data_IF_001442441147
#
_entry.id   IF_001442441147
#
_cell.length_a   1.000
_cell.length_b   1.000
_cell.length_c   1.000
_cell.angle_alpha   90.00
_cell.angle_beta   90.00
_cell.angle_gamma   90.00
#
_symmetry.space_group_name_H-M   'P 1'
#
loop_
_entity.id
_entity.type
_entity.pdbx_description
1 polymer ?
#
# COMPACT_ATOMS: atom_id res chain seq x y z
N UNK A 1 -4.72 -7.38 -22.44
CA UNK A 1 -4.07 -6.72 -21.66
C UNK A 1 -2.16 -6.83 -21.49
N UNK A 2 -1.70 -5.57 -21.52
CA UNK A 2 0.06 -5.50 -21.61
C UNK A 2 0.45 -5.38 -20.32
N UNK A 3 0.37 -6.31 -19.27
CA UNK A 3 0.25 -5.89 -17.89
C UNK A 3 2.54 -5.81 -17.37
N UNK A 4 2.86 -4.33 -16.99
CA UNK A 4 4.28 -4.77 -16.44
C UNK A 4 4.10 -4.05 -15.46
N UNK A 5 5.13 -5.05 -14.53
CA UNK A 5 5.66 -3.71 -13.37
C UNK A 5 6.67 -3.02 -13.37
N UNK A 6 6.16 -1.67 -12.64
CA UNK A 6 7.09 -1.05 -12.47
C UNK A 6 7.82 -0.61 -11.35
N UNK A 7 8.97 -0.11 -10.87
CA UNK A 7 9.07 0.41 -9.81
C UNK A 7 9.61 2.29 -10.01
N UNK A 8 8.84 3.25 -8.88
CA UNK A 8 8.78 4.48 -9.05
C UNK A 8 9.44 4.43 -7.22
N UNK A 9 10.32 5.63 -7.87
CA UNK A 9 11.37 6.05 -6.32
C UNK A 9 10.55 7.63 -5.83
N UNK A 10 9.56 7.54 -5.08
CA UNK A 10 9.46 8.52 -4.48
C UNK A 10 10.49 9.61 -3.35
N UNK A 11 10.37 10.59 -3.09
CA UNK A 11 11.44 12.05 -2.40
C UNK A 11 10.49 12.42 -1.33
N UNK A 12 10.22 12.25 -0.48
CA UNK A 12 9.32 12.82 0.70
C UNK A 12 9.69 14.36 1.11
N UNK A 13 9.07 15.29 1.13
CA UNK A 13 9.66 16.54 1.01
C UNK A 13 8.66 17.14 2.63
N UNK A 14 7.31 16.76 2.79
CA UNK A 14 6.89 17.06 4.15
C UNK A 14 6.99 15.86 4.91
N UNK A 15 6.05 15.88 5.58
CA UNK A 15 5.48 14.98 6.51
C UNK A 15 4.29 14.43 6.02
N UNK A 16 3.75 13.05 6.50
CA UNK A 16 2.13 12.14 5.58
C UNK A 16 1.91 12.54 6.89
N UNK A 17 0.33 12.82 6.43
CA UNK A 17 -0.56 13.03 7.45
C UNK A 17 -1.59 11.67 7.51
N UNK A 18 -1.44 10.74 6.38
CA UNK A 18 -1.89 9.50 6.09
C UNK A 18 -0.69 8.57 5.61
N UNK A 19 -0.57 7.14 6.04
CA UNK A 19 0.46 6.25 5.42
C UNK A 19 0.40 6.40 4.14
N UNK A 20 1.34 6.11 3.37
CA UNK A 20 0.98 6.13 1.83
C UNK A 20 0.87 4.05 1.47
N UNK A 21 -0.45 4.44 1.56
CA UNK A 21 -0.94 2.75 1.10
C UNK A 21 -1.44 3.09 -0.75
N UNK A 22 -1.14 2.16 -1.04
CA UNK A 22 -1.61 2.03 -2.41
C UNK A 22 -3.04 1.83 -2.96
N UNK A 23 -4.02 1.79 -1.86
CA UNK A 23 -4.96 1.79 -2.13
C UNK A 23 -5.67 3.21 -2.14
N UNK A 24 -5.03 4.11 -1.21
CA UNK A 24 -5.23 5.51 -1.34
C UNK A 24 -4.58 6.53 -2.86
N UNK A 25 -3.20 5.66 -2.54
CA UNK A 25 -2.71 6.22 -4.17
C UNK A 25 -3.29 6.11 -5.06
N UNK A 26 -3.88 4.98 -5.56
CA UNK A 26 -4.53 4.27 -6.97
C UNK A 26 -6.03 5.37 -6.79
N UNK A 27 -6.80 5.55 -5.62
CA UNK A 27 -8.26 6.76 -5.66
C UNK A 27 -7.24 7.98 -5.97
N UNK A 28 -6.51 8.62 -5.47
CA UNK A 28 -5.75 10.12 -6.12
C UNK A 28 -5.25 9.90 -7.09
N UNK A 29 -4.64 9.08 -8.05
CA UNK A 29 -4.72 8.40 -9.46
C UNK A 29 -5.75 8.79 -10.18
N UNK A 30 -7.12 8.01 -9.96
CA UNK A 30 -8.30 8.25 -10.47
C UNK A 30 -8.43 9.63 -10.55
N UNK A 31 -8.62 9.90 -9.08
CA UNK A 31 -8.85 11.74 -9.19
C UNK A 31 -8.02 12.48 -10.09
N UNK A 32 -6.54 12.72 -9.77
CA UNK A 32 -5.67 13.00 -10.73
C UNK A 32 -6.23 12.77 -12.58
N UNK A 33 -6.41 11.66 -12.80
CA UNK A 33 -6.66 11.65 -13.92
C UNK A 33 -7.76 12.01 -14.67
N UNK A 34 -9.06 12.14 -13.96
CA UNK A 34 -10.15 12.99 -13.78
C UNK A 34 -9.81 14.57 -13.85
N UNK A 35 -8.90 15.39 -13.35
CA UNK A 35 -9.12 16.60 -13.84
C UNK A 35 -7.95 17.09 -14.37
N UNK A 36 -7.31 16.37 -14.63
CA UNK A 36 -5.82 16.56 -15.90
C UNK A 36 -6.77 16.03 -17.20
N UNK A 37 -7.80 14.81 -17.83
CA UNK A 37 -7.71 14.46 -18.55
C UNK A 37 -9.45 14.40 -19.03
N UNK A 38 -10.32 14.70 -17.82
CA UNK A 38 -11.84 14.41 -18.04
C UNK A 38 -12.36 12.94 -17.42
N UNK A 39 -13.56 12.91 -17.33
CA UNK A 39 -13.99 12.06 -17.03
C UNK A 39 -14.49 10.66 -17.56
N UNK A 40 -14.84 11.10 -18.85
CA UNK A 40 -14.92 10.23 -20.17
C UNK A 40 -13.21 9.24 -20.25
N UNK A 41 -12.09 9.67 -19.81
CA UNK A 41 -11.11 8.98 -19.46
C UNK A 41 -11.01 8.15 -18.61
N UNK A 42 -11.38 8.95 -17.53
CA UNK A 42 -11.57 8.07 -15.87
C UNK A 42 -12.01 6.81 -16.26
N UNK A 43 -13.32 6.91 -17.28
CA UNK A 43 -14.54 6.10 -17.15
C UNK A 43 -13.87 4.66 -18.06
N UNK A 44 -12.67 4.97 -19.22
CA UNK A 44 -12.31 4.09 -20.25
C UNK A 44 -10.91 3.64 -19.18
N UNK A 45 -10.57 4.30 -18.65
CA UNK A 45 -9.34 3.32 -17.54
C UNK A 45 -9.81 2.57 -16.65
N UNK A 46 -11.40 2.81 -15.87
CA UNK A 46 -12.08 1.80 -15.03
C UNK A 46 -12.78 0.77 -15.72
N UNK A 47 -12.69 0.59 -17.15
CA UNK A 47 -13.39 -0.47 -17.73
C UNK A 47 -13.21 -1.77 -17.47
N UNK A 48 -14.02 -2.75 -16.79
CA UNK A 48 -13.65 -3.49 -16.83
C UNK A 48 -12.79 -3.75 -15.34
N UNK A 49 -12.60 -2.86 -14.20
CA UNK A 49 -11.32 -2.53 -12.99
C UNK A 49 -12.09 -3.77 -12.05
N UNK A 50 -13.65 -3.70 -11.91
CA UNK A 50 -14.03 -4.63 -11.22
C UNK A 50 -14.19 -6.26 -11.63
N UNK A 51 -13.88 -6.07 -12.56
CA UNK A 51 -13.94 -7.73 -13.05
C UNK A 51 -12.67 -8.37 -13.61
N UNK A 52 -11.48 -8.15 -13.22
CA UNK A 52 -10.19 -8.73 -13.01
C UNK A 52 -9.34 -8.10 -13.95
N UNK A 53 -9.92 -6.92 -14.73
CA UNK A 53 -8.72 -5.65 -15.76
C UNK A 53 -8.64 -4.33 -14.94
N UNK A 54 -7.72 -4.10 -14.56
CA UNK A 54 -7.11 -3.03 -13.89
C UNK A 54 -6.31 -2.43 -14.38
N UNK A 55 -6.40 -1.44 -14.77
CA UNK A 55 -5.40 -0.09 -15.54
C UNK A 55 -4.34 0.35 -14.88
N UNK A 56 -4.29 -0.09 -13.59
CA UNK A 56 -3.19 -0.06 -12.36
C UNK A 56 -3.51 -0.55 -10.94
N UNK A 57 -2.70 -1.25 -10.46
CA UNK A 57 -2.12 -1.62 -9.50
C UNK A 57 -1.35 -1.05 -8.33
N UNK A 58 -1.26 -0.35 -7.46
CA UNK A 58 -0.45 0.45 -6.56
C UNK A 58 0.16 -0.54 -5.46
N UNK A 59 1.19 -0.42 -4.66
CA UNK A 59 2.05 -1.24 -3.55
C UNK A 59 1.54 0.02 -2.42
N UNK A 60 1.51 -0.28 -1.38
CA UNK A 60 2.00 0.47 -0.58
C UNK A 60 3.81 0.95 -0.30
N UNK A 61 3.48 2.62 -0.06
CA UNK A 61 4.78 3.20 -0.13
C UNK A 61 6.32 2.17 0.97
N UNK A 62 7.07 1.92 0.35
CA UNK A 62 8.53 1.05 1.19
C UNK A 62 9.43 1.83 1.52
N UNK A 63 10.00 1.08 2.36
CA UNK A 63 11.73 2.25 2.71
C UNK A 63 12.32 1.64 1.58
N UNK A 64 13.32 2.32 0.79
CA UNK A 64 13.88 2.05 -0.70
C UNK A 64 14.89 1.17 -0.14
N UNK A 65 14.49 -0.09 -1.28
CA UNK A 65 15.49 -1.30 -1.36
C UNK A 65 15.09 -2.65 0.00
N UNK A 66 13.46 -2.36 0.35
CA UNK A 66 12.89 -3.24 0.97
C UNK A 66 11.33 -3.30 0.45
N UNK A 67 11.25 -4.60 1.02
CA UNK A 67 9.88 -5.24 1.36
C UNK A 67 8.69 -5.40 2.66
N UNK A 68 7.82 -5.39 2.69
CA UNK A 68 7.24 -5.61 3.78
C UNK A 68 7.08 -6.98 4.52
N UNK A 69 7.59 -7.39 5.74
CA UNK A 69 7.85 -8.61 6.17
C UNK A 69 7.20 -9.49 5.81
N UNK A 70 6.68 -10.29 5.43
CA UNK A 70 5.26 -11.00 5.41
C UNK A 70 4.67 -11.80 6.58
N UNK A 71 3.72 -12.16 6.29
CA UNK A 71 2.45 -12.28 7.63
C UNK A 71 1.84 -13.58 7.49
N UNK A 72 3.38 -14.50 8.38
CA UNK A 72 3.29 -15.65 8.68
C UNK A 72 2.84 -16.10 10.12
N UNK A 73 2.59 -17.41 10.06
CA UNK A 73 2.66 -17.79 11.99
C UNK A 73 4.01 -18.03 12.16
N UNK A 74 3.96 -17.84 13.40
CA UNK A 74 5.52 -17.55 14.20
C UNK A 74 6.32 -19.20 14.27
N UNK A 75 5.52 -20.40 13.89
CA UNK A 75 6.30 -21.24 13.76
C UNK A 75 7.38 -20.99 11.96
N UNK A 76 7.34 -20.23 10.95
CA UNK A 76 8.14 -20.02 10.20
C UNK A 76 8.93 -18.66 10.43
N UNK A 77 9.43 -18.49 11.82
CA UNK A 77 10.25 -17.34 12.32
C UNK A 77 11.45 -18.10 12.60
N UNK A 78 12.74 -17.77 12.28
CA UNK A 78 13.99 -18.28 12.60
C UNK A 78 14.30 -18.76 14.20
N UNK A 79 14.75 -19.55 14.68
CA UNK A 79 14.75 -19.94 15.79
C UNK A 79 16.24 -19.16 15.57
N UNK A 80 16.65 -18.26 16.94
CA UNK A 80 17.85 -17.67 17.90
C UNK A 80 18.64 -19.27 17.62
N UNK A 81 20.06 -19.20 16.83
CA UNK A 81 21.00 -20.30 17.04
C UNK A 81 20.85 -21.18 16.80
N UNK A 82 21.47 -22.20 16.90
CA UNK A 82 21.24 -23.88 16.44
C UNK A 82 20.43 -24.59 17.31
N UNK A 83 19.49 -23.93 18.12
CA UNK A 83 18.55 -24.49 19.13
C UNK A 83 17.19 -25.34 18.90
N UNK A 84 17.47 -26.51 18.65
CA UNK A 84 16.15 -27.43 18.25
C UNK A 84 14.68 -27.12 19.43
N UNK A 85 15.41 -26.08 20.37
CA UNK A 85 13.70 -25.43 21.35
C UNK A 85 12.91 -24.37 21.05
N UNK A 86 11.64 -24.02 21.99
CA UNK A 86 11.01 -23.04 21.84
C UNK A 86 11.76 -22.12 22.01
N UNK A 87 11.36 -20.57 21.21
CA UNK A 87 12.01 -19.43 20.48
C UNK A 87 11.62 -18.51 21.92
N UNK A 88 12.79 -18.19 22.40
CA UNK A 88 12.98 -17.76 23.85
C UNK A 88 12.23 -16.09 23.42
N UNK A 89 11.40 -15.80 24.89
CA UNK A 89 11.33 -14.43 25.03
C UNK A 89 11.68 -13.08 24.29
N UNK A 90 12.81 -13.23 24.49
CA UNK A 90 14.13 -12.02 23.72
C UNK A 90 13.93 -12.07 22.32
N UNK A 91 14.20 -13.11 21.93
CA UNK A 91 14.39 -12.98 20.36
C UNK A 91 13.06 -13.09 19.68
N UNK A 92 11.73 -13.80 20.17
CA UNK A 92 10.37 -13.35 20.05
C UNK A 92 10.40 -11.72 19.95
N UNK A 93 10.57 -10.85 20.99
CA UNK A 93 10.37 -9.47 21.11
C UNK A 93 11.38 -9.07 19.57
N UNK A 94 12.55 -9.69 19.77
CA UNK A 94 13.53 -9.03 18.56
C UNK A 94 12.81 -8.88 17.18
N UNK A 95 12.01 -10.55 16.58
CA UNK A 95 11.78 -10.52 15.75
C UNK A 95 10.04 -9.99 15.45
N UNK A 96 9.84 -9.58 16.13
CA UNK A 96 8.38 -8.51 16.51
C UNK A 96 8.60 -7.27 15.98
N UNK A 97 9.81 -6.83 15.92
CA UNK A 97 10.63 -5.57 15.64
C UNK A 97 11.49 -5.38 14.43
N UNK A 98 11.16 -6.79 13.35
CA UNK A 98 11.61 -6.59 12.04
C UNK A 98 10.79 -7.12 11.39
N UNK A 99 10.26 -5.39 10.31
CA UNK A 99 9.42 -5.37 9.95
C UNK A 99 9.64 -5.32 8.28
N UNK A 100 11.17 -5.39 8.06
CA UNK A 100 11.44 -5.06 6.26
C UNK A 100 12.19 -6.29 5.97
N UNK A 101 11.73 -6.51 4.57
CA UNK A 101 13.06 -7.61 4.01
C UNK A 101 13.95 -7.26 2.78
N UNK A 102 14.79 -6.80 3.23
CA UNK A 102 15.40 -6.29 1.77
C UNK A 102 15.47 -7.03 0.75
N UNK A 103 15.39 -6.41 -0.80
CA UNK A 103 15.50 -6.93 -2.07
C UNK A 103 16.40 -7.57 -1.95
N UNK A 104 17.54 -7.66 -1.96
CA UNK A 104 18.44 -8.62 -2.21
C UNK A 104 18.39 -9.96 -1.45
N UNK A 105 17.53 -10.19 -0.68
CA UNK A 105 16.36 -11.66 0.05
C UNK A 105 15.70 -12.18 -0.54
N UNK A 106 15.15 -11.22 -1.53
CA UNK A 106 14.21 -11.84 -2.65
C UNK A 106 14.76 -12.76 -3.15
N UNK A 107 13.74 -14.01 -3.55
CA UNK A 107 14.62 -15.20 -4.45
C UNK A 107 15.17 -16.16 -3.83
N UNK A 108 15.45 -16.10 -2.33
CA UNK A 108 15.85 -17.00 -1.78
C UNK A 108 14.83 -17.49 -0.71
N UNK A 109 15.24 -19.04 -0.48
CA UNK A 109 14.34 -19.78 0.70
C UNK A 109 13.58 -19.03 1.72
N UNK A 110 12.08 -19.18 2.03
CA UNK A 110 12.04 -18.53 3.18
C UNK A 110 12.63 -18.27 4.28
N UNK A 111 13.11 -19.68 4.88
CA UNK A 111 13.87 -19.54 5.55
C UNK A 111 14.94 -18.58 6.08
N UNK A 112 15.97 -18.43 4.50
CA UNK A 112 16.62 -17.86 4.74
C UNK A 112 16.41 -15.93 4.34
N UNK A 113 15.50 -16.05 3.38
CA UNK A 113 14.46 -14.17 3.52
C UNK A 113 14.07 -14.15 5.04
N UNK A 114 13.82 -15.00 5.54
CA UNK A 114 13.35 -14.51 6.77
C UNK A 114 13.92 -13.84 7.84
N UNK A 115 15.21 -14.77 7.98
CA UNK A 115 16.64 -14.47 8.71
C UNK A 115 17.08 -12.91 8.27
N UNK A 116 16.63 -12.93 7.17
CA UNK A 116 17.57 -11.37 6.64
C UNK A 116 16.11 -10.20 7.06
N UNK A 117 15.58 -10.58 7.53
CA UNK A 117 14.44 -9.48 7.99
C UNK A 117 15.33 -8.34 9.42
N UNK A 118 14.75 -7.10 9.28
CA UNK A 118 15.16 -5.81 9.55
C UNK A 118 14.62 -5.07 10.40
N UNK A 119 14.75 -4.44 10.98
CA UNK A 119 13.62 -3.08 12.07
C UNK A 119 13.94 -2.17 10.84
N UNK A 120 13.10 -1.02 11.34
CA UNK A 120 12.94 0.13 10.78
C UNK A 120 14.43 0.94 11.05
N UNK A 121 15.10 0.78 12.38
CA UNK A 121 16.67 1.46 12.31
C UNK A 121 17.48 0.90 11.22
N UNK A 122 17.49 -0.36 10.17
CA UNK A 122 18.10 -0.46 9.30
C UNK A 122 17.66 0.02 8.21
N UNK A 123 16.09 -0.11 8.14
CA UNK A 123 15.54 0.08 6.55
C UNK A 123 15.79 1.27 6.64
N UNK A 124 15.91 2.22 7.49
CA UNK A 124 16.10 3.89 7.17
C UNK A 124 17.37 4.58 7.62
N UNK A 125 18.40 3.96 7.61
CA UNK A 125 19.47 3.95 7.83
C UNK A 125 20.09 4.63 9.05
N UNK A 126 19.34 4.48 10.47
CA UNK A 126 19.32 4.32 11.45
C UNK A 126 18.35 5.73 11.50
N UNK A 127 18.06 6.68 10.54
CA UNK A 127 16.80 7.65 10.60
C UNK A 127 15.52 7.18 10.55
N UNK A 128 15.09 6.45 11.26
CA UNK A 128 13.76 5.81 11.32
C UNK A 128 12.50 7.08 11.51
N UNK A 129 11.35 6.46 10.64
CA UNK A 129 9.98 7.67 10.29
C UNK A 129 9.84 7.99 12.17
N UNK A 130 9.62 9.32 12.33
CA UNK A 130 9.03 9.33 13.73
C UNK A 130 7.24 9.95 13.59
N UNK A 131 6.66 9.29 14.56
CA UNK A 131 5.46 10.14 14.57
C UNK A 131 5.43 10.68 15.51
N UNK A 132 4.37 12.34 15.50
CA UNK A 132 4.72 13.10 16.11
C UNK A 132 2.83 13.61 16.41
N UNK A 133 2.55 14.25 17.44
CA UNK A 133 1.13 14.25 17.63
C UNK A 133 1.06 15.88 17.59
N UNK A 134 0.59 16.53 16.50
CA UNK A 134 0.30 18.32 16.07
C UNK A 134 -1.09 18.15 16.84
N UNK A 135 -1.07 19.34 17.68
CA UNK A 135 -2.56 19.73 18.39
C UNK A 135 -2.67 21.08 17.75
N UNK A 136 -4.27 21.17 17.45
CA UNK A 136 -5.34 21.92 16.75
C UNK A 136 -5.67 22.61 17.24
N UNK A 137 -6.28 23.73 17.53
CA UNK A 137 -6.97 24.95 18.19
C UNK A 137 -8.15 25.26 17.13
N UNK A 138 -9.44 24.81 16.87
CA UNK A 138 -10.24 25.83 15.87
C UNK A 138 -10.84 26.89 16.60
N UNK A 139 -10.82 28.33 15.65
CA UNK A 139 -10.95 29.80 16.73
C UNK A 139 -12.45 30.18 16.32
N UNK A 140 -13.27 30.13 17.07
CA UNK A 140 -14.47 30.89 16.55
C UNK A 140 -13.92 32.61 16.81
N UNK A 141 -14.45 32.71 14.89
CA UNK A 141 -14.02 34.18 14.66
C UNK A 141 -14.72 35.04 15.18
N UNK A 142 -16.29 34.96 16.31
CA UNK A 142 -16.79 36.12 16.68
C UNK A 142 -16.40 36.45 18.15
N UNK A 143 -15.81 35.55 18.73
CA UNK A 143 -15.12 35.40 20.06
C UNK A 143 -13.95 35.05 20.29
N UNK A 144 -12.83 35.11 19.41
CA UNK A 144 -11.96 34.90 19.09
C UNK A 144 -10.92 33.48 20.61
N UNK A 145 -12.34 32.55 20.82
CA UNK A 145 -11.40 31.47 21.31
C UNK A 145 -11.66 30.41 20.97
N UNK A 146 -11.31 29.25 21.27
CA UNK A 146 -11.68 27.75 21.16
C UNK A 146 -12.74 27.56 22.39
N UNK A 147 -13.38 26.30 21.82
CA UNK A 147 -14.77 26.07 23.19
C UNK A 147 -14.80 24.50 23.05
N UNK A 148 -16.06 24.29 22.73
CA UNK A 148 -16.69 22.94 22.77
C UNK A 148 -17.45 22.54 20.94
N UNK A 149 -17.52 21.18 20.66
CA UNK A 149 -18.00 20.75 19.67
C UNK A 149 -16.66 20.93 18.16
N UNK A 150 -17.15 21.77 17.36
CA UNK A 150 -16.28 22.11 16.19
C UNK A 150 -14.95 22.93 16.56
N UNK A 151 -14.72 24.00 17.93
CA UNK A 151 -14.32 24.68 18.49
C UNK A 151 -13.40 24.23 19.37
N UNK A 152 -13.15 22.58 19.90
CA UNK A 152 -12.73 21.61 20.26
C UNK A 152 -11.44 21.34 19.86
N UNK A 153 -10.28 21.88 20.81
CA UNK A 153 -8.84 21.60 20.28
C UNK A 153 -8.71 19.29 20.10
N UNK A 154 -8.56 19.48 19.31
CA UNK A 154 -8.19 17.97 18.69
C UNK A 154 -6.71 17.85 18.16
N UNK A 155 -6.22 16.90 18.44
CA UNK A 155 -5.43 16.49 17.87
C UNK A 155 -4.63 15.46 16.20
N UNK A 156 -4.04 15.69 15.68
CA UNK A 156 -3.61 14.98 14.71
C UNK A 156 -2.39 14.40 14.86
N UNK A 157 -2.31 13.15 14.06
CA UNK A 157 -1.00 12.20 14.48
C UNK A 157 -0.40 12.63 12.61
N UNK A 158 1.23 12.69 12.82
CA UNK A 158 2.05 12.76 11.68
C UNK A 158 3.35 12.35 11.20
N UNK A 159 3.83 11.41 10.40
CA UNK A 159 4.89 11.02 10.23
C UNK A 159 5.82 11.58 9.64
N UNK A 160 7.12 12.41 10.13
CA UNK A 160 7.78 12.79 9.44
C UNK A 160 9.06 11.61 9.12
N UNK A 161 9.42 11.68 8.19
CA UNK A 161 11.04 11.42 7.31
C UNK A 161 12.31 12.10 7.69
N UNK A 162 13.07 11.43 7.83
CA UNK A 162 14.59 12.10 7.49
C UNK A 162 14.80 12.81 6.04
N UNK A 163 15.45 14.07 6.31
CA UNK A 163 15.97 14.47 4.39
C UNK A 163 16.65 13.40 3.74
N UNK A 164 16.33 13.35 2.44
CA UNK A 164 17.15 12.38 1.53
C UNK A 164 16.54 10.92 1.83
N UNK A 165 15.35 10.50 2.63
CA UNK A 165 14.65 9.61 2.73
C UNK A 165 14.16 9.20 1.07
N UNK A 166 14.00 7.99 0.92
CA UNK A 166 13.52 7.71 -0.28
C UNK A 166 12.81 6.38 -0.09
N UNK A 167 11.74 6.45 -0.91
CA UNK A 167 10.16 5.21 -0.46
C UNK A 167 10.26 5.02 -2.19
N UNK A 168 10.08 3.60 -2.03
CA UNK A 168 9.66 2.69 -3.39
C UNK A 168 8.10 2.41 -3.54
N UNK A 169 7.64 2.56 -4.92
CA UNK A 169 6.39 2.03 -4.94
C UNK A 169 6.50 1.00 -6.06
N UNK A 170 5.63 -0.13 -6.25
CA UNK A 170 5.74 -0.88 -7.11
C UNK A 170 4.16 -0.62 -7.52
N UNK A 171 4.27 -0.50 -8.98
CA UNK A 171 3.43 -0.37 -10.16
C UNK A 171 3.30 -1.28 -10.90
N UNK A 172 1.76 -2.43 -10.96
CA UNK A 172 1.29 -2.96 -12.23
C UNK A 172 0.66 -2.15 -13.15
N UNK A 173 1.10 -1.55 -14.22
CA UNK A 173 0.57 -1.02 -15.24
C UNK A 173 -0.09 -2.07 -16.37
N UNK A 174 -1.11 -1.69 -16.66
CA UNK A 174 -1.55 -1.90 -18.37
C UNK A 174 -1.55 -1.10 -19.07
N UNK A 175 0.24 -1.22 -20.18
CA UNK A 175 0.55 -0.40 -20.86
C UNK A 175 -0.31 -0.33 -22.39
N UNK A 176 -1.49 -1.35 -22.39
CA UNK A 176 -2.33 -1.10 -24.09
C UNK A 176 -3.46 0.10 -23.23
N UNK A 177 -3.47 0.37 -21.74
CA UNK A 177 -4.81 1.72 -21.22
C UNK A 177 -4.01 2.80 -21.17
N UNK A 178 -2.69 2.69 -20.65
CA UNK A 178 -1.93 4.09 -20.11
C UNK A 178 -0.44 3.95 -19.80
N UNK A 179 0.14 4.67 -20.87
CA UNK A 179 1.32 4.77 -20.88
C UNK A 179 2.11 5.31 -19.21
N UNK A 180 3.61 4.80 -19.12
CA UNK A 180 4.46 5.03 -18.16
C UNK A 180 4.91 6.49 -17.68
N UNK A 181 4.78 7.22 -18.76
CA UNK A 181 5.07 8.74 -18.57
C UNK A 181 3.47 9.54 -18.27
N UNK A 182 2.55 9.16 -18.79
CA UNK A 182 1.68 9.68 -17.99
C UNK A 182 0.95 9.05 -16.93
N UNK A 183 1.64 8.26 -16.37
CA UNK A 183 1.45 7.73 -14.99
C UNK A 183 2.35 8.64 -14.05
N UNK A 184 3.76 8.60 -14.48
CA UNK A 184 4.90 10.02 -13.83
C UNK A 184 3.97 11.24 -13.83
N UNK A 185 3.10 12.03 -14.75
CA UNK A 185 2.22 12.74 -14.73
C UNK A 185 1.17 12.99 -13.17
N UNK A 186 0.82 11.82 -13.26
CA UNK A 186 -0.30 11.43 -12.28
C UNK A 186 0.21 11.79 -10.85
N UNK A 187 1.61 10.99 -10.72
CA UNK A 187 2.27 10.70 -9.24
C UNK A 187 2.91 12.26 -9.07
N UNK A 188 3.18 12.81 -10.00
CA UNK A 188 3.97 14.26 -10.01
C UNK A 188 2.97 15.39 -9.53
N UNK A 189 1.37 15.62 -9.91
CA UNK A 189 0.43 16.43 -9.47
C UNK A 189 -0.28 15.82 -8.29
N UNK A 190 -0.02 14.34 -7.98
CA UNK A 190 0.11 13.91 -6.47
C UNK A 190 0.95 14.95 -4.99
N UNK A 191 2.41 14.13 -5.70
CA UNK A 191 3.27 14.71 -4.90
C UNK A 191 3.52 16.43 -4.60
N UNK A 192 2.96 17.07 -6.12
CA UNK A 192 2.67 18.58 -5.89
C UNK A 192 1.57 18.93 -4.76
N UNK A 193 0.76 18.81 -4.69
CA UNK A 193 -0.37 19.16 -4.38
C UNK A 193 -0.95 18.28 -2.96
N UNK A 194 -0.21 17.14 -2.32
CA UNK A 194 -0.19 16.56 -1.49
C UNK A 194 -0.56 15.39 -1.18
N UNK A 195 -0.37 14.09 -0.68
CA UNK A 195 -0.90 13.00 -0.46
C UNK A 195 -1.42 12.81 1.00
N UNK A 196 -2.72 12.52 0.65
CA UNK A 196 -3.51 12.14 1.83
C UNK A 196 -4.38 13.18 2.64
N UNK A 197 -4.35 13.08 3.54
CA UNK A 197 -5.36 14.12 4.83
C UNK A 197 -3.88 15.30 4.96
N UNK A 198 -4.85 16.39 4.69
CA UNK A 198 -4.35 17.63 5.49
C UNK A 198 -3.12 18.10 4.08
N UNK A 199 -3.27 17.58 3.04
CA UNK A 199 -3.03 18.06 2.26
C UNK A 199 -3.04 19.46 1.29
N UNK A 200 -3.80 20.32 1.64
CA UNK A 200 -4.02 21.73 1.61
C UNK A 200 -3.48 22.31 2.67
N UNK A 201 -2.86 21.66 3.73
CA UNK A 201 -2.30 22.81 4.71
C UNK A 201 -0.21 22.38 4.73
N UNK A 202 -0.34 21.71 3.30
CA UNK A 202 1.41 21.39 2.94
C UNK A 202 1.86 20.01 3.24
N UNK A 203 1.03 19.03 4.05
CA UNK A 203 1.72 17.78 4.17
C UNK A 203 1.54 16.70 2.88
N UNK A 204 2.43 15.94 2.85
CA UNK A 204 2.09 14.60 1.73
C UNK A 204 3.14 15.01 0.72
N UNK A 205 3.77 16.04 0.55
CA UNK A 205 4.53 16.15 -0.78
C UNK A 205 5.40 15.23 -0.92
N UNK A 206 5.91 14.91 -2.30
CA UNK A 206 6.78 14.50 -2.49
C UNK A 206 7.48 14.75 -4.07
N UNK A 207 8.58 14.31 -4.53
CA UNK A 207 8.86 14.42 -5.35
C UNK A 207 8.86 12.75 -6.35
N UNK A 208 8.60 12.64 -7.59
CA UNK A 208 8.82 11.55 -8.50
C UNK A 208 10.59 11.39 -9.09
N UNK A 209 11.08 10.40 -9.17
CA UNK A 209 12.09 10.04 -9.19
C UNK A 209 11.77 9.00 -10.92
N UNK A 210 13.03 8.22 -11.14
CA UNK A 210 12.44 7.42 -12.12
C UNK A 210 11.64 6.62 -12.11
N UNK A 211 10.60 5.87 -13.03
CA UNK A 211 10.19 4.83 -12.87
C UNK A 211 10.50 4.24 -14.27
N UNK A 212 10.95 2.55 -13.59
CA UNK A 212 11.95 1.97 -14.05
C UNK A 212 10.91 0.58 -14.48
N UNK A 213 10.83 -0.27 -15.71
CA UNK A 213 10.59 -1.49 -15.23
C UNK A 213 11.11 -2.31 -14.79
N UNK A 214 10.24 -3.24 -13.75
CA UNK A 214 11.44 -4.14 -12.77
C UNK A 214 10.13 -5.52 -12.51
N UNK A 215 11.27 -6.36 -12.38
CA UNK A 215 11.23 -7.96 -12.00
C UNK A 215 11.92 -8.27 -10.72
N UNK A 216 11.11 -8.43 -9.51
CA UNK A 216 11.41 -9.46 -8.52
C UNK A 216 12.05 -10.64 -8.95
N UNK A 217 13.76 -10.92 -8.30
CA UNK A 217 13.98 -12.03 -8.34
C UNK A 217 12.94 -13.10 -7.74
N UNK A 218 12.85 -14.42 -8.61
CA UNK A 218 12.17 -15.63 -8.39
C UNK A 218 12.70 -16.71 -7.84
N UNK A 219 12.60 -17.47 -7.05
CA UNK A 219 12.97 -18.57 -6.91
C UNK A 219 13.12 -19.84 -7.86
N UNK A 220 13.79 -20.77 -8.44
CA UNK A 220 13.16 -21.85 -9.32
C UNK A 220 12.39 -22.01 -8.93
N UNK A 221 11.20 -22.67 -9.84
CA UNK A 221 9.88 -23.01 -9.49
C UNK A 221 10.55 -24.69 -8.87
N UNK A 222 9.64 -24.83 -7.31
CA UNK A 222 9.36 -26.07 -6.90
C UNK A 222 8.75 -26.41 -7.27
N UNK A 223 8.91 -27.79 -7.57
CA UNK A 223 7.33 -28.69 -8.00
C UNK A 223 6.29 -28.17 -6.70
N UNK A 224 6.48 -27.09 -6.02
CA UNK A 224 5.26 -26.85 -5.26
C UNK A 224 4.50 -25.78 -5.63
N UNK A 225 3.50 -25.70 -4.79
CA UNK A 225 2.23 -24.23 -5.76
C UNK A 225 2.71 -23.47 -5.39
N UNK A 226 2.83 -22.03 -5.70
CA UNK A 226 3.65 -20.95 -5.48
C UNK A 226 2.49 -20.22 -4.75
N UNK A 227 3.28 -19.38 -3.52
CA UNK A 227 2.33 -18.34 -2.45
C UNK A 227 2.86 -16.89 -3.02
N UNK A 228 2.06 -16.19 -3.08
CA UNK A 228 1.79 -14.61 -3.37
C UNK A 228 1.64 -13.84 -1.90
N UNK A 229 2.77 -12.90 -1.90
CA UNK A 229 3.06 -11.70 -0.53
C UNK A 229 2.85 -10.66 -1.41
N UNK A 230 1.91 -10.18 -1.17
CA UNK A 230 1.19 -8.98 -1.24
C UNK A 230 1.92 -7.97 -1.21
N UNK A 231 2.32 -6.40 -1.86
CA UNK A 231 2.83 -5.31 -1.56
C UNK A 231 2.24 -4.27 -0.78
N UNK A 232 0.13 -4.85 -1.31
CA UNK A 232 -0.54 -3.75 -1.19
C UNK A 232 -1.92 -4.22 0.09
N UNK A 233 -2.59 -3.55 0.77
CA UNK A 233 -3.77 -4.43 0.96
C UNK A 233 -4.60 -4.83 -0.53
N UNK A 234 -5.47 -6.19 -0.18
CA UNK A 234 -5.75 -6.94 -1.16
C UNK A 234 -7.26 -7.59 -0.34
N UNK A 235 -8.12 -7.65 -1.76
CA UNK A 235 -9.31 -8.45 -1.54
C UNK A 235 -9.50 -9.84 -1.90
N UNK A 236 -9.22 -10.77 -1.18
CA UNK A 236 -8.95 -12.13 -1.95
C UNK A 236 -10.27 -13.24 -1.63
N UNK A 237 -11.13 -12.41 -1.49
CA UNK A 237 -12.57 -13.34 -1.24
C UNK A 237 -13.09 -13.92 -2.37
N UNK A 238 -13.06 -15.04 -2.42
CA UNK A 238 -13.96 -15.78 -3.76
C UNK A 238 -12.78 -16.11 -4.75
N UNK A 239 -11.79 -15.82 -5.07
CA UNK A 239 -10.71 -16.28 -6.45
C UNK A 239 -9.89 -17.16 -5.75
N UNK A 240 -9.94 -18.41 -5.35
CA UNK A 240 -9.80 -19.84 -5.28
C UNK A 240 -8.75 -19.39 -4.41
N UNK A 241 -8.15 -19.19 -3.59
CA UNK A 241 -7.13 -19.11 -2.66
C UNK A 241 -7.41 -20.17 -1.60
N UNK A 242 -6.60 -20.92 -1.09
CA UNK A 242 -6.38 -22.04 -0.34
C UNK A 242 -6.00 -20.90 1.16
N UNK A 243 -7.03 -21.17 2.17
CA UNK A 243 -7.13 -21.04 2.96
C UNK A 243 -6.38 -21.49 4.30
N UNK A 244 -6.13 -22.49 4.37
CA UNK A 244 -5.07 -23.00 5.22
C UNK A 244 -3.80 -22.70 5.25
N UNK A 245 -3.22 -22.89 3.48
CA UNK A 245 -1.90 -22.27 2.78
C UNK A 245 -1.53 -20.48 3.25
N UNK A 246 -2.69 -20.02 3.41
CA UNK A 246 -2.74 -18.26 3.21
C UNK A 246 -2.97 -17.77 4.69
N UNK A 247 -2.49 -16.89 4.83
CA UNK A 247 -1.87 -15.97 6.13
C UNK A 247 -1.89 -14.77 5.72
N UNK A 248 -3.13 -13.88 6.64
CA UNK A 248 -3.27 -12.65 6.54
C UNK A 248 -3.45 -11.57 7.87
N UNK A 249 -3.24 -10.56 8.20
CA UNK A 249 -3.81 -9.66 9.14
C UNK A 249 -4.89 -8.86 8.68
N UNK A 250 -6.25 -8.81 9.51
CA UNK A 250 -7.28 -7.93 8.77
C UNK A 250 -6.99 -6.33 9.29
N UNK A 251 -7.42 -5.38 8.20
CA UNK A 251 -7.69 -4.45 8.21
C UNK A 251 -8.99 -3.70 7.78
N UNK A 252 -9.27 -2.94 8.46
CA UNK A 252 -11.24 -1.78 7.74
C UNK A 252 -10.19 -0.83 7.42
N UNK A 253 -11.16 -0.85 6.19
CA UNK A 253 -10.72 1.29 5.44
C UNK A 253 -12.00 1.75 5.71
N UNK A 254 -11.54 2.78 6.27
CA UNK A 254 -13.20 3.64 6.65
C UNK A 254 -12.59 4.55 5.84
N UNK A 255 -13.31 4.68 4.09
CA UNK A 255 -13.19 5.83 3.13
C UNK A 255 -14.17 7.37 3.49
N UNK A 256 -13.60 7.79 2.81
CA UNK A 256 -14.13 8.86 2.71
C UNK A 256 -13.41 9.79 1.39
N UNK A 257 -15.04 10.29 0.45
CA UNK A 257 -14.47 10.65 -0.77
C UNK A 257 -13.50 11.49 -0.84
N UNK A 258 -12.80 12.03 -1.95
CA UNK A 258 -11.49 12.92 -2.05
C UNK A 258 -12.57 14.14 -2.86
N UNK A 259 -11.76 15.33 -3.51
CA UNK A 259 -12.51 17.03 -4.00
C UNK A 259 -14.10 17.06 -3.84
N UNK A 260 -14.73 17.03 -4.65
CA UNK A 260 -15.78 17.71 -4.84
C UNK A 260 -16.59 16.84 -3.77
N UNK A 261 -16.88 15.24 -3.93
CA UNK A 261 -17.47 14.53 -2.93
C UNK A 261 -17.11 14.54 -1.30
N UNK A 262 -16.12 15.40 -0.98
CA UNK A 262 -15.47 15.52 -0.04
C UNK A 262 -16.63 16.78 0.95
N UNK A 263 -17.07 17.55 0.00
CA UNK A 263 -18.02 17.91 0.28
C UNK A 263 -19.36 18.12 -0.13
N UNK A 264 -19.46 16.47 0.22
CA UNK A 264 -21.07 16.16 0.13
C UNK A 264 -21.57 16.03 0.94
N UNK A 265 -23.01 16.08 0.80
CA UNK A 265 -23.69 16.05 2.57
C UNK A 265 -23.28 14.69 3.21
N UNK A 266 -22.75 13.32 2.21
CA UNK A 266 -22.58 12.36 2.81
C UNK A 266 -21.43 11.88 2.14
N UNK A 267 -20.29 12.21 2.80
CA UNK A 267 -18.81 12.63 1.71
C UNK A 267 -18.16 11.27 2.62
N UNK A 268 -19.40 10.06 3.02
CA UNK A 268 -18.14 8.47 3.90
C UNK A 268 -18.55 7.55 2.89
N UNK A 269 -17.77 6.82 2.32
CA UNK A 269 -17.62 5.51 1.90
C UNK A 269 -18.49 4.14 2.90
N UNK A 270 -18.54 2.86 2.12
CA UNK A 270 -19.07 1.91 3.16
C UNK A 270 -17.57 1.45 3.53
N UNK A 271 -17.29 1.21 5.06
CA UNK A 271 -16.12 0.01 5.15
C UNK A 271 -15.86 -0.93 4.31
N UNK A 272 -14.65 -0.45 4.18
CA UNK A 272 -14.23 -1.94 3.59
C UNK A 272 -13.19 -2.98 4.23
N UNK A 273 -13.37 -4.22 4.47
CA UNK A 273 -12.09 -4.92 4.93
C UNK A 273 -11.62 -6.03 4.20
N UNK A 274 -10.20 -5.45 4.42
CA UNK A 274 -9.19 -6.44 3.80
C UNK A 274 -7.76 -7.17 4.20
N UNK A 275 -7.14 -7.77 3.52
CA UNK A 275 -6.18 -8.16 3.70
C UNK A 275 -4.98 -7.31 3.94
N UNK A 276 -3.90 -7.53 4.97
CA UNK A 276 -3.14 -6.47 5.42
C UNK A 276 -2.03 -6.43 4.14
N UNK A 277 -1.30 -5.53 3.59
CA UNK A 277 0.42 -5.53 3.52
C UNK A 277 1.14 -6.38 3.98
N UNK A 278 1.74 -7.01 2.94
CA UNK A 278 2.52 -8.37 3.67
C UNK A 278 1.50 -9.94 3.75
N UNK A 279 0.51 -9.79 3.40
CA UNK A 279 -0.48 -10.94 3.63
C UNK A 279 0.31 -11.87 2.70
N UNK A 280 0.00 -13.49 2.90
CA UNK A 280 0.86 -14.52 1.66
C UNK A 280 -0.89 -15.07 1.48
N UNK A 281 -0.74 -15.80 0.14
CA UNK A 281 -1.49 -16.19 -0.47
C UNK A 281 -1.26 -17.32 -1.27
N UNK A 282 -1.66 -18.59 -1.03
CA UNK A 282 -1.12 -19.99 -1.81
C UNK A 282 -2.33 -19.98 -2.75
N UNK A 283 -2.17 -20.30 -3.86
CA UNK A 283 -3.11 -20.87 -5.02
C UNK A 283 -2.31 -21.41 -6.54
N UNK A 284 -2.98 -22.35 -7.19
CA UNK A 284 -2.46 -22.83 -8.22
C UNK A 284 -2.70 -21.51 -9.73
N UNK A 285 -2.05 -20.84 -9.69
CA UNK A 285 -2.51 -19.37 -10.56
C UNK A 285 -0.25 -19.78 -11.05
N UNK A 286 -0.46 -19.14 -12.51
CA UNK A 286 0.80 -19.06 -13.11
C UNK A 286 1.78 -18.63 -12.18
N UNK A 287 2.76 -18.80 -12.37
CA UNK A 287 4.24 -17.92 -11.49
C UNK A 287 4.85 -16.89 -12.27
N UNK A 288 3.72 -16.12 -12.66
CA UNK A 288 4.04 -14.77 -13.99
C UNK A 288 3.08 -14.02 -13.51
N UNK A 289 2.11 -14.39 -12.06
CA UNK A 289 0.96 -13.60 -11.98
C UNK A 289 1.93 -12.67 -11.51
N UNK A 290 1.61 -10.93 -11.56
CA UNK A 290 2.34 -9.77 -10.87
C UNK A 290 0.81 -8.79 -9.63
N UNK A 291 -0.78 -9.30 -9.80
CA UNK A 291 -0.93 -8.68 -8.47
C UNK A 291 -1.92 -9.99 -8.79
N UNK A 292 -2.11 -9.38 -7.03
CA UNK A 292 -3.82 -10.73 -7.08
C UNK A 292 -5.05 -9.72 -6.49
N UNK A 293 -6.11 -10.59 -5.95
CA UNK A 293 -7.06 -9.58 -5.47
C UNK A 293 -8.20 -9.05 -6.51
N UNK A 294 -8.99 -8.20 -6.06
CA UNK A 294 -10.33 -8.11 -6.39
C UNK A 294 -10.04 -6.58 -6.68
N UNK A 295 -11.06 -5.41 -7.88
CA UNK A 295 -11.44 -4.20 -8.18
C UNK A 295 -13.43 -4.62 -6.74
N UNK A 296 -13.04 -3.41 -5.92
CA UNK A 296 -14.54 -3.40 -5.14
C UNK A 296 -14.91 -2.23 -5.97
N UNK A 297 -16.46 -2.33 -5.83
CA UNK A 297 -17.55 -1.16 -6.33
C UNK A 297 -18.62 -1.32 -7.46
N UNK A 298 -18.11 -0.09 -7.95
CA UNK A 298 -19.04 0.37 -9.47
C UNK A 298 -20.32 -0.23 -9.13
N UNK A 299 -21.02 -0.40 -8.33
CA UNK A 299 -22.03 -0.71 -8.37
C UNK A 299 -23.29 -0.40 -7.14
N UNK A 300 -22.93 1.23 -6.70
CA UNK A 300 -23.13 1.32 -5.77
C UNK A 300 -23.00 0.90 -4.44
N UNK A 301 -22.60 -0.42 -4.07
CA UNK A 301 -22.20 -0.95 -2.62
C UNK A 301 -20.88 -0.12 -1.84
N UNK A 302 -20.15 0.64 -2.32
CA UNK A 302 -18.78 1.12 -1.41
C UNK A 302 -19.30 2.60 -1.44
N UNK A 303 -20.65 3.52 -1.94
CA UNK A 303 -21.24 4.75 -1.93
C UNK A 303 -22.80 4.63 -2.58
N UNK A 304 -23.26 4.92 -1.31
CA UNK A 304 -24.71 5.41 -2.54
C UNK A 304 -24.36 6.84 -2.87
N UNK A 305 -23.87 7.51 -2.41
CA UNK A 305 -23.70 9.10 -2.95
C UNK A 305 -23.15 9.42 -4.10
N UNK A 306 -21.98 8.03 -4.82
CA UNK A 306 -21.38 8.01 -5.86
C UNK A 306 -21.22 6.46 -6.38
N UNK A 307 -22.26 5.96 -6.71
CA UNK A 307 -22.32 4.74 -7.06
C UNK A 307 -21.31 4.04 -8.11
N UNK A 308 -20.60 4.79 -9.15
CA UNK A 308 -19.32 4.56 -9.71
C UNK A 308 -18.11 4.06 -8.92
N UNK A 309 -18.07 4.59 -7.43
CA UNK A 309 -16.86 4.33 -6.80
C UNK A 309 -16.77 3.28 -7.11
N UNK A 310 -15.00 3.33 -7.02
CA UNK A 310 -14.06 2.38 -6.97
C UNK A 310 -12.95 2.23 -5.38
N UNK A 311 -12.37 1.09 -5.31
CA UNK A 311 -11.67 0.96 -4.47
C UNK A 311 -10.71 -0.25 -4.85
N UNK A 312 -9.44 0.00 -4.74
CA UNK A 312 -8.16 -0.87 -4.78
C UNK A 312 -8.44 -2.28 -3.86
N UNK A 313 -8.90 -3.21 -4.41
CA UNK A 313 -8.35 -4.82 -3.38
C UNK A 313 -7.57 -5.54 -3.98
N UNK A 314 -6.92 -4.94 -5.18
CA UNK A 314 -5.34 -5.81 -5.63
C UNK A 314 -4.65 -5.41 -5.24
N UNK A 315 -3.63 -5.93 -5.12
CA UNK A 315 -2.11 -5.75 -4.54
C UNK A 315 -1.35 -6.11 -5.74
N UNK A 316 0.39 -5.46 -5.77
CA UNK A 316 1.49 -6.36 -6.44
C UNK A 316 1.79 -7.50 -5.53
N UNK A 317 2.24 -8.13 -6.30
CA UNK A 317 2.73 -9.61 -5.86
C UNK A 317 4.16 -9.90 -5.82
N UNK A 318 5.11 -10.67 -4.84
CA UNK A 318 6.17 -11.19 -4.61
C UNK A 318 5.64 -12.71 -5.00
N UNK A 319 6.66 -13.51 -5.92
CA UNK A 319 6.08 -14.90 -5.80
C UNK A 319 7.27 -15.77 -4.12
N UNK A 320 6.68 -16.41 -3.67
CA UNK A 320 7.29 -17.41 -2.79
C UNK A 320 6.74 -18.42 -3.00
N UNK A 321 8.02 -19.59 -2.36
CA UNK A 321 7.24 -20.52 -1.63
C UNK A 321 7.26 -21.06 -0.63
N UNK A 322 6.54 -21.93 0.01
CA UNK A 322 6.38 -22.31 1.67
C UNK A 322 7.35 -23.44 1.52
N UNK A 323 8.12 -23.37 2.68
CA UNK A 323 8.87 -24.63 2.73
C UNK A 323 8.25 -25.48 3.84
N UNK A 324 8.15 -26.66 3.46
CA UNK A 324 7.51 -28.08 4.36
C UNK A 324 8.22 -27.78 5.47
#
# INVERSE_FOLDING_TARGET
>A
MTLALYRARLQLHTALGTPLAGDTLFGQCCWAAREQWGETELQRLLDGYTDGHPWLVVSDGLPEGYLPKPTLPQSFEPAAGSATGPIDAATRKANKTKRWIPLTATGKPLKTMLKAAQSDKEAYANRPPIESIQPHNTLNRLTGTTGADVFAPYTQRQTFFASGQAIDLYLVLDESRLAVEKLRILLEAIGMHGHGRDASSGLGKFGVGAISPHRFEVMAPAKQTPSFWTLAPCAPQGLGFDGNNSYWRIITRFGRHGNRHALAANPFKNPVLLAATGAVFTADKPAGTLFIGQGLGSNGQLSNSEPATVQQGYAPVVNIHMDD
#
